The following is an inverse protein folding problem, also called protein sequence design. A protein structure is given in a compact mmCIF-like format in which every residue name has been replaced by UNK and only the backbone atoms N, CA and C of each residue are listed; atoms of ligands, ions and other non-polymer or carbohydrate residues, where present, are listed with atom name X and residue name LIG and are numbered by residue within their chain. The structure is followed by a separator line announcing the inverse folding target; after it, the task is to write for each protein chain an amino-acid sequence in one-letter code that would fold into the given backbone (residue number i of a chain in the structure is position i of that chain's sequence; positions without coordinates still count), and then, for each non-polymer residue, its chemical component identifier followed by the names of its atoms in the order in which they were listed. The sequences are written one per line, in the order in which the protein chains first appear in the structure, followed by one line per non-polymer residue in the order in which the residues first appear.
data_IF_403906615488
#
_entry.id   IF_403906615488
#
_cell.length_a   1.000
_cell.length_b   1.000
_cell.length_c   1.000
_cell.angle_alpha   90.00
_cell.angle_beta   90.00
_cell.angle_gamma   90.00
#
_symmetry.space_group_name_H-M   'P 1'
#
loop_
_entity.id
_entity.type
_entity.pdbx_description
1 polymer ?
#
# COMPACT_ATOMS: atom_id res chain seq x y z
N UNK A 1 14.16 81.63 38.54
CA UNK A 1 13.68 80.81 38.83
C UNK A 1 12.64 80.31 38.20
N UNK A 2 12.25 80.09 37.12
CA UNK A 2 11.01 79.28 36.19
C UNK A 2 11.49 78.51 35.58
N UNK A 3 12.84 77.70 35.85
CA UNK A 3 13.01 76.94 34.50
C UNK A 3 13.08 75.28 35.23
N UNK A 4 13.48 75.01 36.58
CA UNK A 4 13.34 74.78 37.03
C UNK A 4 11.82 73.96 37.17
N UNK A 5 11.12 74.44 37.68
CA UNK A 5 9.40 74.15 37.57
C UNK A 5 8.99 73.67 36.50
N UNK A 6 9.52 74.15 34.72
CA UNK A 6 9.21 73.66 33.84
C UNK A 6 9.76 72.22 33.63
N UNK A 7 11.10 72.04 34.14
CA UNK A 7 11.26 70.80 33.94
C UNK A 7 11.19 69.57 34.64
N UNK A 8 10.65 70.04 35.73
CA UNK A 8 9.64 69.27 36.67
C UNK A 8 8.18 68.79 36.24
N UNK A 9 7.50 69.91 35.53
CA UNK A 9 6.46 69.86 35.16
C UNK A 9 6.15 68.87 33.67
N UNK A 10 7.51 68.82 32.97
CA UNK A 10 7.57 68.07 31.69
C UNK A 10 8.44 66.43 32.66
N UNK A 11 8.77 66.50 33.62
CA UNK A 11 8.97 65.19 34.42
C UNK A 11 8.01 64.91 35.05
N UNK A 12 7.17 65.31 35.31
CA UNK A 12 6.09 64.61 35.72
C UNK A 12 4.81 64.50 34.74
N UNK A 13 4.56 65.03 33.46
CA UNK A 13 4.02 64.85 32.14
C UNK A 13 4.70 63.60 31.64
N UNK A 14 5.91 63.04 31.41
CA UNK A 14 6.22 62.26 30.81
C UNK A 14 6.26 61.02 32.11
N UNK A 15 6.28 60.78 33.10
CA UNK A 15 5.92 60.04 33.76
C UNK A 15 4.28 59.45 34.18
N UNK A 16 3.97 60.51 33.76
CA UNK A 16 2.12 60.14 33.27
C UNK A 16 2.19 59.58 32.49
N UNK A 17 2.62 59.86 30.73
CA UNK A 17 2.51 59.63 30.11
C UNK A 17 2.64 57.64 29.59
N UNK A 18 3.70 58.08 30.71
CA UNK A 18 4.78 56.22 30.81
C UNK A 18 3.68 55.42 31.70
N UNK A 19 2.52 55.84 32.64
CA UNK A 19 1.76 54.95 33.59
C UNK A 19 0.91 54.76 32.54
N UNK A 20 0.11 55.12 31.49
CA UNK A 20 -0.97 55.31 30.81
C UNK A 20 -0.53 54.51 29.91
N UNK A 21 0.76 54.70 29.40
CA UNK A 21 1.19 53.55 28.18
C UNK A 21 2.17 52.56 28.76
N UNK A 22 1.77 51.51 29.02
CA UNK A 22 2.22 50.68 30.69
C UNK A 22 3.80 50.14 29.19
N UNK A 23 4.95 49.95 29.51
CA UNK A 23 5.66 49.20 28.98
C UNK A 23 5.47 48.02 29.37
N UNK A 24 5.78 47.62 27.82
CA UNK A 24 5.48 46.13 27.60
C UNK A 24 5.66 45.73 26.05
N UNK A 25 6.13 46.47 25.38
CA UNK A 25 5.77 46.41 23.99
C UNK A 25 7.35 46.16 23.45
N UNK A 26 8.26 45.04 23.91
CA UNK A 26 9.62 44.79 23.57
C UNK A 26 9.87 43.41 24.51
N UNK A 27 10.16 42.29 23.83
CA UNK A 27 11.14 41.05 24.17
C UNK A 27 9.93 40.06 24.86
N UNK A 28 8.74 39.73 24.24
CA UNK A 28 8.03 38.70 24.35
C UNK A 28 7.76 37.64 23.36
N UNK A 29 7.41 38.40 22.26
CA UNK A 29 7.10 37.69 20.54
C UNK A 29 8.52 36.82 20.70
N UNK A 30 9.54 36.32 20.72
CA UNK A 30 10.44 35.94 20.73
C UNK A 30 10.11 34.20 21.60
N UNK A 31 9.87 34.38 22.54
CA UNK A 31 9.61 33.50 23.37
C UNK A 31 8.22 32.74 23.65
N UNK A 32 6.55 33.63 23.16
CA UNK A 32 5.71 32.82 23.19
C UNK A 32 6.02 32.02 21.61
N UNK A 33 6.38 32.66 20.35
CA UNK A 33 6.57 31.96 18.94
C UNK A 33 6.84 30.59 19.30
N UNK A 34 8.44 30.38 20.14
CA UNK A 34 9.60 29.58 20.30
C UNK A 34 8.47 28.40 20.96
N UNK A 35 8.18 28.72 21.90
CA UNK A 35 6.86 27.70 23.07
C UNK A 35 5.90 27.78 22.50
N UNK A 36 5.56 28.27 21.50
CA UNK A 36 4.07 27.62 20.62
C UNK A 36 4.93 26.38 19.58
N UNK A 37 5.91 26.56 19.03
CA UNK A 37 6.65 25.99 18.11
C UNK A 37 7.22 24.55 18.82
N UNK A 38 7.81 24.51 19.80
CA UNK A 38 7.80 23.67 20.70
C UNK A 38 7.25 22.82 21.57
N UNK A 39 5.86 23.24 22.01
CA UNK A 39 4.75 22.36 21.99
C UNK A 39 4.06 21.80 20.82
N UNK A 40 4.01 22.22 19.70
CA UNK A 40 3.59 21.65 18.19
C UNK A 40 4.36 21.09 17.81
N UNK A 41 5.35 20.77 18.37
CA UNK A 41 6.80 19.58 17.54
C UNK A 41 6.39 18.33 18.75
N UNK A 42 6.51 18.52 19.50
CA UNK A 42 6.17 18.01 21.14
C UNK A 42 4.83 17.16 20.50
N UNK A 43 3.77 17.75 20.40
CA UNK A 43 2.43 17.05 19.96
C UNK A 43 2.60 16.45 18.49
N UNK A 44 3.71 16.75 17.95
CA UNK A 44 3.66 16.29 16.42
C UNK A 44 4.26 15.18 17.07
N UNK A 45 5.43 14.93 17.47
CA UNK A 45 6.38 14.09 18.00
C UNK A 45 5.14 12.69 18.28
N UNK A 46 4.25 12.79 19.84
CA UNK A 46 3.06 12.02 20.00
C UNK A 46 2.35 11.90 19.43
N UNK A 47 2.07 12.42 18.40
CA UNK A 47 0.94 12.01 17.44
C UNK A 47 1.63 10.81 16.43
N UNK A 48 2.97 11.21 15.87
CA UNK A 48 3.92 9.89 15.67
C UNK A 48 3.48 8.55 16.21
N UNK A 49 4.20 8.92 17.27
CA UNK A 49 4.28 7.59 18.48
C UNK A 49 2.84 7.12 18.25
N UNK A 50 1.71 7.65 19.14
CA UNK A 50 0.92 7.04 18.71
C UNK A 50 0.05 6.92 17.71
N UNK A 51 0.21 7.30 16.37
CA UNK A 51 -0.09 6.51 15.31
C UNK A 51 1.03 4.72 14.89
N UNK A 52 2.04 5.04 15.64
CA UNK A 52 2.63 4.05 15.44
C UNK A 52 2.39 2.87 16.05
N UNK A 53 1.38 3.53 17.30
CA UNK A 53 1.36 1.99 18.24
C UNK A 53 -0.29 1.35 17.38
N UNK A 54 -0.92 2.25 16.85
CA UNK A 54 -1.93 1.86 16.15
C UNK A 54 -1.61 1.18 15.62
N UNK A 55 -0.77 1.41 14.41
CA UNK A 55 -0.48 1.00 12.82
C UNK A 55 -0.94 -0.67 13.16
N UNK A 56 -0.42 -1.60 13.85
CA UNK A 56 -0.14 -3.24 13.90
C UNK A 56 -1.71 -3.74 13.84
N UNK A 57 -2.32 -3.07 14.78
CA UNK A 57 -3.85 -3.48 14.40
C UNK A 57 -4.40 -3.34 13.09
N UNK A 58 -4.37 -1.96 13.07
CA UNK A 58 -4.96 -1.37 11.49
C UNK A 58 -4.37 -2.12 10.34
N UNK A 59 -3.04 -2.70 9.93
CA UNK A 59 -2.35 -3.32 9.43
C UNK A 59 -2.81 -5.16 9.65
N UNK A 60 -3.05 -5.71 11.06
CA UNK A 60 -3.70 -6.68 10.94
C UNK A 60 -5.45 -6.88 10.38
N UNK A 61 -6.03 -5.89 10.45
CA UNK A 61 -7.29 -5.48 10.38
C UNK A 61 -8.03 -5.28 8.68
N UNK A 62 -6.47 -4.86 8.11
CA UNK A 62 -6.39 -4.81 6.33
C UNK A 62 -6.17 -6.14 6.02
N UNK A 63 -5.01 -6.67 6.33
CA UNK A 63 -4.67 -8.53 5.85
C UNK A 63 -5.92 -9.23 6.11
N UNK A 64 -6.55 -9.12 7.31
CA UNK A 64 -7.86 -9.71 7.74
C UNK A 64 -8.91 -10.13 6.00
N UNK A 65 -9.31 -8.22 6.19
CA UNK A 65 -9.97 -7.93 5.42
C UNK A 65 -9.64 -8.18 3.32
N UNK A 66 -8.21 -8.69 3.69
CA UNK A 66 -7.56 -9.37 2.50
C UNK A 66 -7.33 -7.86 1.76
N UNK A 67 -7.68 -6.41 2.24
CA UNK A 67 -7.05 -5.28 1.19
C UNK A 67 -5.17 -4.90 1.41
N UNK A 68 -4.89 -5.22 0.43
CA UNK A 68 -3.31 -6.05 0.68
C UNK A 68 -2.38 -4.15 0.44
N UNK A 69 -3.49 -3.21 -0.26
CA UNK A 69 -2.74 -2.15 -0.82
C UNK A 69 -2.83 -1.72 0.06
N UNK A 70 -4.27 -1.51 1.09
CA UNK A 70 -3.83 -0.66 2.65
C UNK A 70 -3.37 -1.04 3.66
N UNK A 71 -3.17 -1.98 3.75
CA UNK A 71 -1.62 -2.84 4.50
C UNK A 71 -0.74 -2.24 3.98
N UNK A 72 -0.26 -2.49 2.51
CA UNK A 72 0.90 -2.10 2.09
C UNK A 72 1.24 -0.41 2.68
N UNK A 73 0.21 0.47 2.49
CA UNK A 73 0.50 1.70 2.54
C UNK A 73 0.81 2.08 4.09
N UNK A 74 -0.17 1.64 4.87
CA UNK A 74 -0.07 1.65 6.41
C UNK A 74 1.47 1.48 6.78
N UNK A 75 2.14 0.31 6.66
CA UNK A 75 2.99 -0.48 6.68
C UNK A 75 4.16 0.74 6.35
N UNK A 76 4.26 1.33 5.23
CA UNK A 76 5.55 2.14 4.30
C UNK A 76 5.03 3.41 4.95
N UNK A 77 4.16 3.85 5.52
CA UNK A 77 3.51 5.36 6.41
C UNK A 77 4.31 4.79 7.94
N UNK A 78 3.83 3.62 8.39
CA UNK A 78 4.88 3.35 9.51
C UNK A 78 6.26 3.39 9.70
N UNK A 79 6.78 2.53 8.28
CA UNK A 79 8.22 2.79 7.98
C UNK A 79 8.86 4.57 8.15
N UNK A 80 7.63 5.32 7.43
CA UNK A 80 8.36 6.71 7.08
C UNK A 80 8.55 7.40 8.62
N UNK A 81 7.19 6.84 9.27
CA UNK A 81 7.27 7.47 10.87
C UNK A 81 8.42 6.88 11.96
N UNK A 82 8.88 6.07 11.52
CA UNK A 82 9.41 4.82 12.33
C UNK A 82 11.22 5.61 11.99
N UNK A 83 11.63 5.80 10.93
CA UNK A 83 12.45 6.33 10.21
C UNK A 83 12.86 7.91 10.60
N UNK A 84 11.69 8.84 10.54
CA UNK A 84 11.51 9.93 10.41
C UNK A 84 12.00 10.12 12.18
N UNK A 85 11.37 9.66 12.88
CA UNK A 85 11.50 9.63 14.35
C UNK A 85 13.18 8.95 14.81
N UNK A 86 13.81 8.27 14.10
CA UNK A 86 15.01 7.80 14.65
C UNK A 86 15.91 8.77 14.01
N UNK A 87 15.66 9.16 12.71
CA UNK A 87 16.33 10.74 12.13
C UNK A 87 16.76 12.07 12.90
N UNK A 88 15.45 12.42 13.87
CA UNK A 88 15.43 13.36 14.51
C UNK A 88 15.69 13.17 15.85
N UNK A 89 17.21 12.55 15.90
CA UNK A 89 17.46 12.84 17.42
C UNK A 89 18.50 13.47 17.82
N UNK A 90 18.36 14.94 17.01
CA UNK A 90 18.33 15.93 17.66
C UNK A 90 17.24 16.64 18.66
N UNK A 91 16.08 16.38 18.62
CA UNK A 91 14.86 17.41 19.30
C UNK A 91 14.15 17.08 20.41
N UNK A 92 14.83 15.95 21.03
CA UNK A 92 14.13 16.43 22.43
C UNK A 92 14.69 15.27 23.53
N UNK A 93 15.32 14.82 24.68
CA UNK A 93 15.54 14.07 25.54
C UNK A 93 14.83 12.73 26.06
N UNK A 94 13.18 13.20 25.77
CA UNK A 94 12.35 12.30 26.00
C UNK A 94 11.67 11.13 25.08
N UNK A 95 11.62 11.57 23.79
CA UNK A 95 11.79 10.78 22.82
C UNK A 95 12.51 9.55 22.99
N UNK A 96 13.96 9.77 23.46
CA UNK A 96 15.02 8.87 23.71
C UNK A 96 14.55 7.73 24.55
N UNK A 97 13.66 8.28 25.52
CA UNK A 97 13.26 7.55 26.75
C UNK A 97 12.34 6.06 26.51
N UNK A 98 11.84 6.82 24.94
CA UNK A 98 10.49 5.92 24.40
C UNK A 98 11.07 4.82 23.47
N UNK A 99 12.29 5.46 23.03
CA UNK A 99 12.98 4.43 21.87
C UNK A 99 12.67 2.89 22.03
N UNK A 100 13.25 2.34 23.76
CA UNK A 100 13.28 0.79 23.62
C UNK A 100 11.85 0.30 23.41
N UNK A 101 10.90 1.05 23.65
CA UNK A 101 9.11 0.46 23.44
C UNK A 101 8.94 0.90 21.72
N UNK A 102 9.32 1.96 20.83
CA UNK A 102 9.60 1.97 19.18
C UNK A 102 10.05 1.04 19.01
N UNK A 103 11.33 0.89 19.15
CA UNK A 103 11.89 -0.10 18.80
C UNK A 103 11.51 -2.04 18.63
N UNK A 104 10.62 -2.09 20.11
CA UNK A 104 10.32 -3.78 20.16
C UNK A 104 8.62 -3.34 19.51
N UNK A 105 8.31 -2.10 19.41
CA UNK A 105 7.01 -2.26 18.60
C UNK A 105 7.14 -2.12 16.87
N UNK A 106 8.21 -1.48 16.48
CA UNK A 106 8.91 -1.62 15.27
C UNK A 106 9.02 -3.03 14.65
N UNK A 107 10.13 -3.69 15.63
CA UNK A 107 9.92 -5.09 15.30
C UNK A 107 8.72 -6.11 14.94
N UNK A 108 7.65 -5.54 15.46
CA UNK A 108 6.25 -6.39 15.39
C UNK A 108 5.85 -5.77 14.09
N UNK A 109 6.11 -4.50 13.79
CA UNK A 109 5.29 -3.69 12.39
C UNK A 109 6.16 -4.18 11.31
N UNK A 110 7.62 -4.75 11.63
CA UNK A 110 8.43 -5.12 10.67
C UNK A 110 7.88 -6.90 9.66
N UNK A 111 7.81 -7.74 11.09
CA UNK A 111 7.32 -8.55 10.33
C UNK A 111 5.73 -8.73 9.84
N UNK A 112 5.34 -7.80 9.21
CA UNK A 112 3.96 -7.65 8.77
C UNK A 112 4.59 -7.70 6.96
N UNK A 113 5.81 -6.97 6.70
CA UNK A 113 5.90 -7.16 5.59
C UNK A 113 5.92 -8.67 4.81
N UNK A 114 6.62 -9.36 5.82
CA UNK A 114 6.50 -11.16 4.99
C UNK A 114 4.91 -11.25 5.40
N UNK A 115 4.22 -11.03 6.06
CA UNK A 115 3.24 -11.48 6.27
C UNK A 115 2.02 -11.09 4.97
N UNK A 116 2.06 -9.97 4.86
CA UNK A 116 1.52 -9.00 3.51
C UNK A 116 1.81 -9.59 2.07
N UNK A 117 3.17 -10.06 2.08
CA UNK A 117 3.73 -10.73 0.89
C UNK A 117 3.31 -11.52 0.71
N UNK A 118 3.36 -13.05 1.63
CA UNK A 118 3.26 -14.22 1.87
C UNK A 118 1.55 -14.05 1.65
N UNK A 119 0.34 -13.57 1.73
CA UNK A 119 -0.60 -13.05 1.49
C UNK A 119 -1.10 -12.66 0.51
N UNK A 120 -0.15 -11.83 -0.46
CA UNK A 120 -0.14 -11.29 -1.43
C UNK A 120 0.16 -12.85 -2.49
N UNK A 121 0.91 -13.71 -2.74
CA UNK A 121 1.50 -14.42 -3.25
C UNK A 121 0.43 -15.50 -3.16
N UNK A 122 -0.33 -15.95 -2.07
CA UNK A 122 -1.08 -16.82 -1.93
C UNK A 122 -2.39 -16.76 -2.77
N UNK A 123 -2.80 -15.41 -2.67
CA UNK A 123 -4.05 -15.43 -3.88
C UNK A 123 -3.45 -14.83 -5.36
N UNK A 124 -2.30 -14.97 -5.42
CA UNK A 124 -1.76 -14.79 -6.88
C UNK A 124 -2.01 -16.73 -6.81
N UNK A 125 -1.92 -17.56 -6.22
CA UNK A 125 -2.35 -18.75 -6.42
C UNK A 125 -3.32 -19.77 -6.21
N UNK A 126 -4.36 -17.92 -5.87
CA UNK A 126 -5.87 -19.27 -4.99
C UNK A 126 -6.65 -19.25 -6.81
N UNK A 127 -7.44 -20.43 -6.45
CA UNK A 127 -8.17 -20.72 -7.75
C UNK A 127 -9.55 -20.32 -7.72
N UNK A 128 -10.25 -20.52 -6.18
CA UNK A 128 -11.41 -20.35 -5.83
C UNK A 128 -12.38 -19.16 -5.74
N UNK A 129 -11.24 -18.12 -5.79
CA UNK A 129 -11.97 -16.86 -5.58
C UNK A 129 -11.43 -16.12 -7.10
N UNK A 130 -13.40 -15.32 -7.63
CA UNK A 130 -13.20 -14.93 -8.79
C UNK A 130 -12.68 -13.42 -8.67
N UNK A 131 -11.48 -13.09 -8.21
CA UNK A 131 -10.61 -12.08 -8.08
C UNK A 131 -10.91 -11.12 -9.34
N UNK A 132 -11.44 -10.05 -8.85
CA UNK A 132 -11.48 -8.94 -9.59
C UNK A 132 -10.27 -8.21 -10.08
N UNK A 133 -10.13 -7.56 -11.26
CA UNK A 133 -9.49 -6.78 -12.00
C UNK A 133 -8.36 -6.15 -11.31
N UNK A 134 -9.11 -5.47 -10.20
CA UNK A 134 -8.83 -4.20 -9.67
C UNK A 134 -8.25 -4.76 -8.37
N UNK A 135 -8.25 -6.27 -7.60
CA UNK A 135 -7.92 -6.77 -6.56
C UNK A 135 -6.66 -7.36 -6.29
N UNK A 136 -6.46 -8.28 -8.03
CA UNK A 136 -5.70 -8.14 -8.24
C UNK A 136 -4.07 -7.59 -8.75
N UNK A 137 -4.58 -6.25 -9.42
CA UNK A 137 -3.90 -5.28 -9.51
C UNK A 137 -3.30 -4.24 -8.48
N UNK A 138 -4.18 -4.27 -7.16
CA UNK A 138 -3.67 -3.70 -5.61
C UNK A 138 -2.67 -4.95 -5.09
N UNK A 139 -3.05 -6.30 -4.95
CA UNK A 139 -2.18 -7.04 -4.83
C UNK A 139 -0.49 -6.94 -4.96
N UNK A 140 -0.65 -7.04 -7.02
CA UNK A 140 0.44 -7.19 -7.34
C UNK A 140 1.26 -5.62 -7.32
N UNK A 141 0.45 -4.20 -7.17
CA UNK A 141 0.71 -2.93 -6.53
C UNK A 141 1.83 -3.37 -4.66
N UNK A 142 1.16 -4.32 -4.43
CA UNK A 142 1.43 -4.57 -3.18
C UNK A 142 2.82 -4.85 -2.79
N UNK A 143 3.09 -5.67 -4.08
CA UNK A 143 4.45 -7.03 -4.11
C UNK A 143 5.45 -5.81 -5.17
N UNK A 144 5.27 -4.92 -5.50
CA UNK A 144 6.25 -4.03 -6.61
C UNK A 144 6.70 -2.88 -4.95
N UNK A 145 5.29 -2.56 -4.36
CA UNK A 145 6.23 -1.09 -3.76
C UNK A 145 6.64 -2.19 -1.94
N UNK A 146 7.11 -3.28 -1.89
CA UNK A 146 7.06 -3.61 -0.96
C UNK A 146 8.70 -4.29 -1.35
N UNK A 147 8.63 -4.93 -2.32
CA UNK A 147 10.15 -5.55 -2.93
C UNK A 147 11.02 -4.62 -3.87
N UNK A 148 10.62 -2.97 -3.96
CA UNK A 148 11.17 -2.60 -4.83
C UNK A 148 10.87 -3.37 -6.39
N UNK A 149 9.98 -3.75 -6.46
CA UNK A 149 10.58 -4.97 -7.41
C UNK A 149 9.24 -4.03 -9.06
N UNK A 150 10.21 -4.33 -10.27
CA UNK A 150 9.56 -3.85 -11.41
C UNK A 150 8.31 -4.47 -12.09
N UNK A 151 7.53 -3.92 -12.74
CA UNK A 151 6.14 -4.39 -13.29
C UNK A 151 6.60 -5.95 -14.32
N UNK A 152 7.96 -6.02 -14.81
CA UNK A 152 7.91 -7.18 -15.22
C UNK A 152 8.48 -8.50 -14.74
N UNK A 153 9.66 -7.87 -13.45
CA UNK A 153 9.73 -8.95 -11.82
C UNK A 153 8.19 -9.78 -11.69
N UNK A 154 7.10 -8.63 -11.79
CA UNK A 154 6.00 -8.72 -10.42
C UNK A 154 4.96 -9.63 -12.03
N UNK A 155 5.39 -9.13 -13.29
CA UNK A 155 4.69 -10.22 -14.01
C UNK A 155 5.05 -11.64 -14.32
N UNK A 156 6.44 -11.58 -14.18
CA UNK A 156 6.97 -13.08 -13.99
C UNK A 156 6.30 -13.84 -13.16
N UNK A 157 6.71 -13.14 -11.94
CA UNK A 157 6.28 -14.35 -10.45
C UNK A 157 4.91 -14.35 -10.66
N UNK A 158 3.90 -13.72 -10.91
CA UNK A 158 2.17 -13.64 -11.39
C UNK A 158 2.22 -15.12 -12.24
N UNK A 159 2.99 -14.89 -13.74
CA UNK A 159 2.91 -16.18 -14.36
C UNK A 159 3.12 -17.73 -13.85
N UNK A 160 4.43 -17.31 -12.88
CA UNK A 160 5.02 -18.37 -12.24
C UNK A 160 3.95 -18.93 -11.13
N UNK A 161 3.63 -18.03 -9.96
CA UNK A 161 2.44 -18.30 -9.34
C UNK A 161 1.21 -19.01 -10.10
N UNK A 162 0.71 -18.60 -11.13
CA UNK A 162 -0.32 -19.48 -12.45
C UNK A 162 0.02 -20.77 -12.55
N UNK A 163 1.31 -20.71 -12.79
CA UNK A 163 1.64 -21.87 -13.14
C UNK A 163 1.89 -23.16 -12.38
N UNK A 164 2.24 -22.67 -10.94
CA UNK A 164 2.39 -23.36 -9.81
C UNK A 164 0.88 -23.83 -9.16
N UNK A 165 -0.12 -22.92 -9.23
CA UNK A 165 -1.41 -22.93 -8.72
C UNK A 165 -1.91 -24.05 -10.20
N UNK A 166 -1.59 -24.11 -11.74
CA UNK A 166 -2.11 -24.62 -12.33
C UNK A 166 -1.34 -26.27 -11.85
N UNK A 167 -0.33 -26.53 -11.80
CA UNK A 167 0.23 -27.94 -11.46
C UNK A 167 -0.31 -28.33 -10.42
N UNK A 168 -0.77 -27.75 -9.15
CA UNK A 168 -1.49 -28.51 -7.81
C UNK A 168 -2.63 -28.73 -8.10
N UNK A 169 -3.83 -28.01 -9.17
CA UNK A 169 -5.16 -28.24 -9.72
C UNK A 169 -4.54 -30.03 -9.87
N UNK A 170 -3.78 -29.84 -11.02
CA UNK A 170 -3.41 -31.06 -12.14
C UNK A 170 -3.00 -32.20 -10.99
N UNK A 171 -2.08 -32.61 -10.13
CA UNK A 171 -1.67 -33.09 -10.02
C UNK A 171 -2.54 -33.65 -7.91
N UNK A 172 -3.61 -32.85 -7.66
CA UNK A 172 -4.17 -33.20 -6.75
C UNK A 172 -4.84 -34.68 -6.84
N UNK A 173 -4.85 -35.37 -7.39
CA UNK A 173 -5.40 -36.42 -7.82
C UNK A 173 -6.08 -37.41 -7.47
N UNK A 174 -6.81 -38.09 -7.70
CA UNK A 174 -8.12 -39.34 -6.78
C UNK A 174 -8.85 -38.73 -5.95
N UNK A 175 -8.68 -37.95 -4.99
CA UNK A 175 -9.39 -37.73 -3.97
C UNK A 175 -10.50 -36.18 -4.02
N UNK A 176 -10.00 -35.62 -5.63
CA UNK A 176 -11.27 -34.63 -5.96
C UNK A 176 -11.87 -34.88 -7.37
N UNK A 177 -13.15 -34.24 -7.12
CA UNK A 177 -13.58 -34.68 -8.48
C UNK A 177 -12.80 -33.93 -9.58
N UNK A 178 -13.43 -34.77 -10.45
CA UNK A 178 -12.38 -34.39 -11.86
C UNK A 178 -13.01 -33.31 -12.67
N UNK A 179 -14.14 -33.62 -12.45
CA UNK A 179 -15.42 -32.44 -12.96
C UNK A 179 -14.84 -30.82 -12.48
N UNK A 180 -14.15 -30.88 -11.28
CA UNK A 180 -14.19 -29.67 -10.22
C UNK A 180 -12.62 -29.46 -11.01
N UNK A 181 -11.96 -29.84 -11.13
CA UNK A 181 -10.21 -29.99 -11.38
C UNK A 181 -10.51 -29.43 -12.73
N UNK A 182 -10.87 -29.74 -13.52
CA UNK A 182 -11.08 -29.39 -15.06
C UNK A 182 -11.62 -28.27 -15.19
N UNK A 183 -12.40 -27.90 -14.94
CA UNK A 183 -13.17 -26.79 -14.63
C UNK A 183 -12.57 -26.11 -14.29
N UNK A 184 -11.63 -26.18 -12.69
CA UNK A 184 -10.29 -25.26 -12.58
C UNK A 184 -9.44 -24.56 -13.35
N UNK A 185 -9.00 -25.78 -14.10
CA UNK A 185 -7.56 -25.38 -15.24
C UNK A 185 -8.59 -24.19 -16.00
N UNK A 186 -9.28 -24.90 -16.50
CA UNK A 186 -10.09 -24.02 -17.41
C UNK A 186 -10.37 -22.30 -16.78
N UNK A 187 -10.94 -22.44 -15.61
CA UNK A 187 -11.40 -20.91 -14.90
C UNK A 187 -9.77 -20.06 -14.95
N UNK A 188 -8.65 -20.78 -14.17
CA UNK A 188 -7.57 -20.34 -13.94
C UNK A 188 -6.66 -19.46 -15.24
N UNK A 189 -7.47 -20.65 -16.50
CA UNK A 189 -6.17 -20.38 -17.98
C UNK A 189 -7.24 -18.87 -17.88
N UNK A 190 -8.13 -18.96 -18.13
CA UNK A 190 -9.46 -17.74 -18.61
C UNK A 190 -9.00 -16.70 -18.03
N UNK A 191 -9.22 -16.85 -16.17
CA UNK A 191 -8.84 -15.45 -15.71
C UNK A 191 -7.22 -14.73 -15.85
N UNK A 192 -6.27 -15.52 -16.02
CA UNK A 192 -5.63 -15.76 -16.02
C UNK A 192 -5.01 -14.60 -17.44
N UNK A 193 -5.62 -14.96 -18.45
CA UNK A 193 -5.36 -14.10 -19.63
C UNK A 193 -6.24 -13.22 -19.40
N UNK A 194 -7.31 -12.46 -18.91
CA UNK A 194 -8.37 -11.57 -18.82
C UNK A 194 -7.65 -10.97 -18.15
N UNK A 195 -7.04 -10.89 -17.05
CA UNK A 195 -5.78 -10.42 -16.01
C UNK A 195 -4.62 -9.86 -16.60
N UNK A 196 -4.22 -10.76 -17.56
CA UNK A 196 -2.94 -10.02 -18.44
C UNK A 196 -3.28 -9.00 -18.66
N UNK A 197 -4.65 -9.14 -19.62
CA UNK A 197 -5.28 -8.15 -20.59
C UNK A 197 -5.67 -6.71 -19.93
N UNK A 198 -6.06 -7.18 -18.55
CA UNK A 198 -6.73 -5.81 -18.06
C UNK A 198 -5.78 -5.18 -17.12
N UNK A 199 -4.74 -5.87 -16.61
CA UNK A 199 -4.07 -5.18 -15.66
C UNK A 199 -2.63 -4.62 -16.04
N UNK A 200 -1.83 -5.41 -16.92
CA UNK A 200 -0.74 -5.40 -17.89
C UNK A 200 -0.26 -4.53 -19.36
N UNK A 201 -1.79 -4.82 -20.03
CA UNK A 201 -1.80 -4.34 -21.25
C UNK A 201 -1.81 -2.64 -21.11
N UNK A 202 -1.22 -2.03 -21.87
CA UNK A 202 -1.30 -0.92 -22.25
C UNK A 202 -1.35 -0.16 -23.86
N UNK A 203 -2.87 0.30 -24.22
CA UNK A 203 -2.58 0.55 -25.65
C UNK A 203 -2.07 2.01 -26.00
N UNK A 204 -0.94 1.91 -26.53
CA UNK A 204 -0.88 2.68 -26.88
C UNK A 204 -1.24 3.37 -27.87
N UNK A 205 -2.30 4.27 -27.65
CA UNK A 205 -3.33 5.15 -28.54
C UNK A 205 -3.03 6.78 -28.18
N UNK A 206 -2.51 7.51 -29.21
CA UNK A 206 -2.05 8.78 -28.90
C UNK A 206 -3.46 9.24 -28.69
N UNK A 207 -4.41 9.47 -27.84
CA UNK A 207 -5.41 10.11 -28.20
C UNK A 207 -6.29 9.80 -26.83
N UNK A 208 -5.84 8.50 -25.74
CA UNK A 208 -6.41 7.97 -24.85
C UNK A 208 -5.39 7.81 -24.28
N UNK A 209 -4.82 7.92 -22.60
CA UNK A 209 -4.07 7.47 -21.93
C UNK A 209 -4.44 6.28 -21.22
N UNK A 210 -4.84 5.24 -22.00
CA UNK A 210 -5.11 3.92 -21.79
C UNK A 210 -4.36 3.27 -20.79
N UNK A 211 -3.44 3.45 -19.84
CA UNK A 211 -2.83 3.53 -18.77
C UNK A 211 -3.30 2.38 -17.77
N UNK A 212 -2.30 0.66 -18.49
CA UNK A 212 -2.88 0.08 -17.85
C UNK A 212 -2.92 -0.51 -16.10
N UNK A 213 -4.24 -1.34 -15.68
CA UNK A 213 -4.94 -1.10 -14.20
C UNK A 213 -3.77 -0.69 -13.44
N UNK A 214 -2.86 -2.09 -13.63
CA UNK A 214 -1.53 -1.59 -12.62
C UNK A 214 -0.90 -0.51 -12.60
N UNK A 215 -0.51 0.52 -13.66
CA UNK A 215 0.49 1.29 -13.92
C UNK A 215 -0.86 2.70 -13.24
N UNK A 216 -2.13 2.78 -13.51
CA UNK A 216 -3.15 3.97 -13.20
C UNK A 216 -3.01 3.68 -11.78
N UNK A 217 -3.02 2.59 -11.04
CA UNK A 217 -3.14 2.10 -9.64
C UNK A 217 -1.73 2.51 -8.73
N UNK A 218 -0.53 2.23 -9.10
CA UNK A 218 0.38 2.50 -8.96
C UNK A 218 0.39 4.36 -8.69
N UNK A 219 0.53 5.03 -10.48
CA UNK A 219 0.49 6.53 -10.31
C UNK A 219 -0.36 7.33 -9.14
N UNK A 220 -1.93 6.53 -8.79
CA UNK A 220 -3.15 6.60 -8.16
C UNK A 220 -1.74 6.92 -6.60
N UNK A 221 -1.30 5.64 -6.42
CA UNK A 221 -0.98 5.04 -5.02
C UNK A 221 0.58 6.35 -4.51
N UNK A 222 1.13 6.97 -5.62
CA UNK A 222 2.29 7.50 -5.91
C UNK A 222 1.89 8.91 -5.96
N UNK A 223 0.72 9.36 -6.65
CA UNK A 223 -0.18 10.84 -6.63
C UNK A 223 -0.80 11.09 -5.65
N UNK A 224 -1.70 10.46 -4.72
CA UNK A 224 -2.50 10.85 -3.66
C UNK A 224 -1.60 10.22 -2.59
N UNK A 225 -1.67 12.12 -1.73
CA UNK A 225 -1.10 11.81 -0.47
C UNK A 225 -1.19 11.26 0.49
N UNK A 226 -0.40 10.99 1.71
CA UNK A 226 -1.58 10.18 2.34
C UNK A 226 -2.40 10.78 3.72
N UNK A 227 -2.98 12.13 3.39
CA UNK A 227 -3.86 12.64 3.52
C UNK A 227 -5.25 12.00 3.59
N UNK A 228 -5.76 10.95 2.41
CA UNK A 228 -7.02 10.46 2.67
C UNK A 228 -6.87 9.24 3.54
N UNK A 229 -5.95 8.75 3.15
CA UNK A 229 -5.61 7.40 4.21
C UNK A 229 -5.33 7.72 5.68
N UNK A 230 -4.84 8.96 6.47
CA UNK A 230 -5.13 9.40 7.54
C UNK A 230 -5.90 9.76 8.00
N UNK A 231 -7.32 10.65 7.16
CA UNK A 231 -8.47 11.41 7.42
C UNK A 231 -8.88 10.15 8.01
N UNK A 232 -9.69 8.69 7.29
CA UNK A 232 -10.43 7.55 7.89
C UNK A 232 -9.64 7.34 8.99
N UNK A 233 -8.27 7.08 9.31
CA UNK A 233 -7.61 5.96 10.74
C UNK A 233 -7.64 7.25 11.70
N UNK A 234 -7.90 8.33 11.26
CA UNK A 234 -7.51 9.55 12.19
C UNK A 234 -9.24 9.62 13.62
N UNK A 235 -10.04 9.08 12.60
CA UNK A 235 -11.19 9.96 13.14
C UNK A 235 -11.68 9.43 14.56
N UNK A 236 -10.82 8.41 15.37
CA UNK A 236 -11.17 8.47 16.84
C UNK A 236 -9.72 8.85 17.73
N UNK A 237 -8.68 9.30 17.12
CA UNK A 237 -7.28 9.14 17.84
C UNK A 237 -6.88 10.33 18.25
N UNK A 238 -6.63 11.25 17.28
CA UNK A 238 -5.56 12.40 17.27
C UNK A 238 -5.95 13.66 16.22
N UNK A 239 -6.03 14.67 16.85
CA UNK A 239 -6.76 15.77 15.79
C UNK A 239 -5.25 15.68 14.98
N UNK A 240 -5.78 15.84 13.64
CA UNK A 240 -5.62 15.85 12.26
C UNK A 240 -4.48 16.99 12.10
N UNK A 241 -4.72 18.09 13.00
CA UNK A 241 -3.96 19.41 13.18
C UNK A 241 -2.18 19.07 13.84
N UNK A 242 -2.17 18.00 14.47
CA UNK A 242 -1.03 17.85 15.33
C UNK A 242 -0.41 16.95 14.54
N UNK A 243 -0.46 15.91 13.45
CA UNK A 243 0.58 15.41 12.43
C UNK A 243 1.14 16.29 11.39
N UNK A 244 2.40 15.79 11.79
CA UNK A 244 3.41 17.02 10.71
C UNK A 244 3.70 16.59 9.52
N UNK A 245 3.48 17.77 8.93
CA UNK A 245 3.24 18.34 7.33
C UNK A 245 4.47 16.76 6.67
N UNK A 246 5.25 16.70 7.02
CA UNK A 246 6.09 15.21 6.55
C UNK A 246 5.74 13.83 6.68
N UNK A 247 4.28 13.49 7.42
CA UNK A 247 3.78 12.85 7.33
C UNK A 247 2.66 12.93 6.21
N UNK A 248 1.79 14.08 6.37
CA UNK A 248 0.42 14.15 5.87
C UNK A 248 0.97 14.22 4.24
N UNK A 249 2.19 14.40 3.52
CA UNK A 249 2.69 14.37 2.39
C UNK A 249 3.45 13.18 1.75
N UNK A 250 3.49 11.89 2.67
CA UNK A 250 4.25 10.97 2.67
C UNK A 250 3.36 10.80 1.28
N UNK A 251 4.59 10.28 0.28
CA UNK A 251 3.81 9.39 -0.84
C UNK A 251 4.57 8.16 -0.96
N UNK A 252 4.22 6.84 -1.23
CA UNK A 252 5.38 5.82 -1.19
C UNK A 252 6.45 6.23 -2.56
N UNK A 253 7.89 6.19 -2.25
CA UNK A 253 8.66 5.87 -3.92
C UNK A 253 8.72 5.16 -4.29
N UNK A 254 8.89 5.04 -5.03
CA UNK A 254 9.10 3.72 -6.23
C UNK A 254 10.63 4.13 -7.02
N UNK A 255 11.65 3.30 -6.04
CA UNK A 255 13.28 3.33 -6.27
C UNK A 255 13.02 3.22 -7.77
N UNK A 256 12.57 2.14 -8.36
CA UNK A 256 12.60 2.00 -10.01
C UNK A 256 11.43 2.47 -10.72
N UNK A 257 11.65 3.50 -11.71
CA UNK A 257 10.26 3.96 -12.43
C UNK A 257 9.50 2.77 -12.82
N UNK A 258 8.38 2.73 -13.03
CA UNK A 258 7.37 1.72 -13.51
C UNK A 258 7.16 1.90 -14.71
N UNK A 259 8.62 1.68 -15.88
CA UNK A 259 8.04 1.34 -17.38
C UNK A 259 7.09 0.16 -17.04
N UNK A 260 6.23 0.70 -18.52
CA UNK A 260 5.13 -0.02 -19.09
C UNK A 260 6.20 -0.92 -19.68
N UNK A 261 4.91 -2.34 -19.95
CA UNK A 261 6.10 -3.42 -20.91
C UNK A 261 5.67 -3.45 -22.03
N UNK A 262 6.13 -3.70 -22.87
CA UNK A 262 6.03 -3.54 -24.20
C UNK A 262 5.64 -4.38 -24.60
N UNK A 263 4.17 -3.93 -25.18
CA UNK A 263 3.48 -4.98 -25.85
C UNK A 263 3.64 -6.57 -26.60
N UNK A 264 4.97 -6.32 -26.78
CA UNK A 264 5.47 -7.43 -27.98
C UNK A 264 6.26 -8.45 -26.67
N UNK A 265 7.21 -8.14 -25.78
CA UNK A 265 7.34 -8.77 -24.76
C UNK A 265 6.44 -9.35 -23.85
N UNK A 266 5.57 -8.82 -23.83
CA UNK A 266 3.94 -9.41 -23.10
C UNK A 266 3.50 -10.37 -23.73
N UNK A 267 3.36 -10.21 -24.99
CA UNK A 267 2.98 -11.02 -25.90
C UNK A 267 3.93 -12.29 -26.08
N UNK A 268 4.74 -12.12 -26.77
CA UNK A 268 6.19 -13.61 -26.43
C UNK A 268 6.40 -14.27 -24.99
N UNK A 269 5.95 -13.57 -23.78
CA UNK A 269 6.06 -14.25 -22.29
C UNK A 269 4.44 -14.90 -22.09
N UNK A 270 3.86 -14.07 -22.69
CA UNK A 270 2.36 -15.09 -22.55
C UNK A 270 2.01 -16.04 -23.50
N UNK A 271 2.24 -15.85 -25.01
CA UNK A 271 2.60 -17.00 -25.86
C UNK A 271 3.64 -18.39 -25.47
N UNK A 272 4.86 -17.85 -24.82
CA UNK A 272 5.46 -19.59 -24.11
C UNK A 272 4.98 -19.68 -23.10
N UNK A 273 4.41 -19.09 -22.13
CA UNK A 273 3.39 -19.46 -21.11
C UNK A 273 2.36 -20.45 -20.70
N UNK A 274 1.50 -19.81 -22.27
CA UNK A 274 0.29 -20.57 -22.92
C UNK A 274 1.02 -22.32 -23.16
N UNK A 275 1.78 -21.67 -23.93
CA UNK A 275 2.17 -23.35 -24.91
C UNK A 275 2.80 -24.17 -23.49
N UNK A 276 3.22 -24.06 -22.39
CA UNK A 276 4.25 -24.23 -21.15
C UNK A 276 2.09 -24.96 -20.44
N UNK A 277 1.66 -24.11 -20.56
CA UNK A 277 0.64 -24.69 -19.79
C UNK A 277 -0.11 -25.82 -20.86
N UNK A 278 -0.22 -25.56 -21.61
CA UNK A 278 -1.21 -26.63 -22.89
C UNK A 278 -0.46 -28.12 -22.68
N UNK A 279 0.83 -27.85 -22.87
CA UNK A 279 2.02 -29.46 -22.42
C UNK A 279 1.23 -29.59 -21.47
N UNK A 280 1.23 -29.17 -20.05
CA UNK A 280 1.38 -29.85 -19.06
C UNK A 280 -0.69 -29.97 -18.25
N UNK A 281 -1.37 -29.34 -19.01
CA UNK A 281 -3.25 -29.83 -19.47
C UNK A 281 -3.24 -30.61 -20.38
N UNK A 282 -2.61 -30.98 -21.50
CA UNK A 282 -2.72 -32.42 -22.19
C UNK A 282 -2.15 -33.49 -21.48
N UNK A 283 -1.10 -33.69 -20.48
CA UNK A 283 -0.56 -34.29 -19.93
C UNK A 283 -1.30 -34.93 -19.08
N UNK A 284 -1.74 -33.78 -17.90
CA UNK A 284 -2.33 -33.73 -16.41
C UNK A 284 -3.54 -34.06 -16.67
N UNK A 285 -4.47 -33.54 -17.80
CA UNK A 285 -5.86 -33.71 -18.24
C UNK A 285 -6.29 -35.46 -18.52
N UNK A 286 -5.38 -35.41 -19.36
CA UNK A 286 -5.19 -36.63 -19.89
C UNK A 286 -5.14 -38.22 -18.58
N UNK A 287 -4.27 -38.15 -17.72
CA UNK A 287 -4.37 -38.31 -16.55
C UNK A 287 -5.79 -38.50 -16.01
N UNK A 288 -6.58 -37.18 -15.71
CA UNK A 288 -7.38 -36.81 -15.40
C UNK A 288 -8.80 -37.79 -15.69
N UNK A 289 -8.87 -37.74 -17.06
CA UNK A 289 -9.85 -38.28 -17.88
C UNK A 289 -9.70 -40.22 -17.99
N UNK A 290 -8.58 -40.67 -17.72
CA UNK A 290 -8.99 -42.10 -17.35
C UNK A 290 -9.25 -42.63 -16.35
N UNK A 291 -9.64 -41.59 -15.17
CA UNK A 291 -10.31 -41.90 -13.94
C UNK A 291 -12.24 -42.16 -14.01
N UNK A 292 -12.74 -41.19 -15.64
CA UNK A 292 -13.85 -41.33 -15.77
C UNK A 292 -14.20 -42.78 -16.56
N UNK A 293 -15.16 -43.29 -15.91
CA UNK A 293 -15.20 -44.60 -16.56
C UNK A 293 -17.11 -44.13 -17.22
N UNK A 294 -17.34 -43.14 -17.46
CA UNK A 294 -19.00 -43.05 -18.09
C UNK A 294 -19.01 -42.07 -19.06
N UNK A 295 -19.51 -42.29 -20.18
CA UNK A 295 -19.87 -40.89 -21.41
C UNK A 295 -20.61 -39.78 -20.70
N UNK A 296 -21.66 -40.40 -19.65
CA UNK A 296 -22.40 -39.53 -19.30
C UNK A 296 -21.69 -38.14 -18.41
N UNK A 297 -20.69 -38.37 -17.71
CA UNK A 297 -19.48 -37.82 -16.98
C UNK A 297 -18.51 -36.81 -17.98
N UNK A 298 -18.43 -37.29 -19.19
CA UNK A 298 -17.55 -36.41 -19.89
C UNK A 298 -18.19 -35.69 -20.59
N UNK A 299 -19.31 -36.12 -20.85
CA UNK A 299 -20.43 -34.78 -21.14
C UNK A 299 -20.94 -34.07 -20.52
N UNK A 300 -20.71 -34.47 -18.48
CA UNK A 300 -21.55 -33.08 -17.87
C UNK A 300 -20.08 -32.55 -17.94
N UNK A 301 -19.08 -33.37 -17.86
CA UNK A 301 -17.66 -31.88 -17.77
C UNK A 301 -17.22 -30.85 -19.09
N UNK A 302 -17.96 -31.58 -20.18
CA UNK A 302 -17.86 -31.15 -21.90
C UNK A 302 -18.76 -29.61 -21.44
N UNK A 303 -20.05 -29.93 -20.81
CA UNK A 303 -21.22 -28.83 -20.77
C UNK A 303 -20.69 -27.63 -19.77
N UNK A 304 -20.19 -28.11 -18.58
CA UNK A 304 -19.89 -27.34 -17.73
C UNK A 304 -18.65 -26.30 -17.98
N UNK A 305 -17.25 -27.16 -18.83
CA UNK A 305 -16.46 -26.27 -19.57
C UNK A 305 -16.99 -25.29 -20.99
N UNK A 306 -18.46 -25.79 -21.18
CA UNK A 306 -19.02 -25.06 -22.67
C UNK A 306 -19.61 -23.83 -22.01
N UNK A 307 -20.39 -23.79 -20.96
CA UNK A 307 -20.80 -22.28 -20.11
C UNK A 307 -19.97 -21.57 -19.31
N UNK A 308 -18.72 -22.34 -19.12
CA UNK A 308 -17.68 -21.54 -18.58
C UNK A 308 -17.02 -20.38 -19.56
N UNK A 309 -16.54 -21.32 -20.82
CA UNK A 309 -16.00 -20.44 -21.93
C UNK A 309 -16.71 -19.38 -22.94
N UNK A 310 -17.75 -20.06 -22.74
CA UNK A 310 -19.16 -18.97 -23.37
C UNK A 310 -19.17 -17.69 -22.77
N UNK A 311 -18.85 -17.24 -21.70
CA UNK A 311 -19.09 -16.30 -21.46
C UNK A 311 -17.75 -14.93 -21.30
#
# INVERSE_FOLDING_TARGET
MKSIAQIEMLCTAMRQKHMLHGASFHVQVKNEVNKNTDEMEFYGTAAQIKLLMDFPEKIWSSVDCQDYLKATQLYLLARHINTSLHLDSRRSSDVIKWFPVLSRQWTAISHFKSTILQGCRALLCDTDADWSDQQMTDVLCSIILLEDSTPRQVFTEFLLARTKALQEILHSGQQSNVKLQITGVARLLTSTLRQIYSVFFCENDQTKETTGLLLATLNKVVSTSSQDNLKLELHGSISSRCVPSSVKQYKPLLKTPATPLQTKQLRDNCQQWMNTCLQEVQTGVGKLLSYVNSVKRVADIRDSLWELLSK
#
